data_IF_539131158689
#
_entry.id   IF_539131158689
#
_cell.length_a   1.000
_cell.length_b   1.000
_cell.length_c   1.000
_cell.angle_alpha   90.00
_cell.angle_beta   90.00
_cell.angle_gamma   90.00
#
_symmetry.space_group_name_H-M   'P 1'
#
loop_
_entity.id
_entity.type
_entity.pdbx_description
1 polymer ?
#
# COMPACT_ATOMS: atom_id res chain seq x y z
N UNK A 1 59.58 -41.81 34.71
CA UNK A 1 59.10 -41.68 32.92
C UNK A 1 58.39 -42.32 32.00
N UNK A 2 57.05 -41.57 30.95
CA UNK A 2 55.90 -42.11 30.39
C UNK A 2 55.65 -41.02 29.66
N UNK A 3 55.86 -40.98 28.82
CA UNK A 3 55.99 -40.14 27.29
C UNK A 3 54.12 -39.67 27.06
N UNK A 4 54.00 -38.50 27.46
CA UNK A 4 52.76 -38.11 26.99
C UNK A 4 52.65 -37.50 25.43
N UNK A 5 51.85 -38.43 24.52
CA UNK A 5 51.57 -38.67 23.37
C UNK A 5 51.11 -37.57 23.39
N UNK A 6 50.75 -36.66 22.25
CA UNK A 6 50.34 -35.56 22.28
C UNK A 6 49.40 -35.54 21.10
N UNK A 7 48.25 -36.00 21.27
CA UNK A 7 47.29 -35.90 20.60
C UNK A 7 46.92 -34.34 20.25
N UNK A 8 47.11 -34.18 19.05
CA UNK A 8 46.95 -33.10 18.09
C UNK A 8 45.43 -33.39 17.44
N UNK A 9 44.40 -32.24 18.25
CA UNK A 9 43.03 -32.40 17.96
C UNK A 9 43.18 -30.91 17.09
N UNK A 10 43.20 -31.16 15.65
CA UNK A 10 43.09 -30.56 14.83
C UNK A 10 41.44 -29.91 15.15
N UNK A 11 40.99 -29.10 15.66
CA UNK A 11 39.66 -27.90 15.57
C UNK A 11 39.80 -27.56 14.19
N UNK A 12 38.91 -28.15 13.25
CA UNK A 12 38.34 -27.86 12.09
C UNK A 12 37.91 -26.63 12.14
N UNK A 13 38.61 -25.48 11.19
CA UNK A 13 38.18 -24.64 11.50
C UNK A 13 36.76 -24.24 10.81
N UNK A 14 35.41 -23.95 11.25
CA UNK A 14 34.20 -23.88 10.78
C UNK A 14 34.66 -22.80 9.51
N UNK A 15 34.64 -23.23 8.56
CA UNK A 15 34.37 -22.52 7.04
C UNK A 15 33.09 -21.47 7.46
N UNK A 16 33.47 -20.84 6.34
CA UNK A 16 32.47 -19.07 7.54
C UNK A 16 31.03 -19.53 7.17
N UNK A 17 30.32 -18.77 8.24
CA UNK A 17 28.78 -18.31 8.20
C UNK A 17 28.89 -17.59 7.37
N UNK A 18 29.36 -18.29 5.65
CA UNK A 18 28.13 -17.73 4.44
C UNK A 18 26.81 -17.95 4.67
N UNK A 19 25.80 -16.47 4.23
CA UNK A 19 24.60 -16.33 4.33
C UNK A 19 23.74 -17.86 4.92
N UNK A 20 23.62 -17.80 5.64
CA UNK A 20 21.92 -19.00 5.53
C UNK A 20 20.69 -17.88 4.69
N UNK A 21 20.97 -17.82 3.47
CA UNK A 21 20.19 -17.47 2.94
C UNK A 21 18.59 -18.31 3.20
N UNK A 22 17.71 -17.42 4.12
CA UNK A 22 16.31 -18.42 4.59
C UNK A 22 16.12 -18.75 3.14
N UNK A 23 15.88 -20.41 3.39
CA UNK A 23 14.64 -21.04 2.26
C UNK A 23 13.73 -20.55 1.73
N UNK A 24 12.55 -20.96 1.22
CA UNK A 24 11.30 -20.30 0.69
C UNK A 24 9.85 -20.57 1.89
N UNK A 25 10.07 -19.40 1.95
CA UNK A 25 8.32 -20.28 3.82
C UNK A 25 7.75 -20.46 2.89
N UNK A 26 6.84 -21.87 3.59
CA UNK A 26 5.66 -22.17 2.98
C UNK A 26 4.46 -21.70 3.66
N UNK A 27 3.36 -20.60 3.70
CA UNK A 27 2.22 -20.42 4.39
C UNK A 27 1.32 -21.22 4.65
N UNK A 28 0.55 -20.74 5.48
CA UNK A 28 -0.93 -21.75 6.34
C UNK A 28 -1.51 -21.91 4.93
N UNK A 29 -1.45 -21.24 4.25
CA UNK A 29 -2.72 -21.36 3.20
C UNK A 29 -1.94 -21.79 1.71
N UNK A 30 -0.50 -22.31 1.89
CA UNK A 30 0.07 -22.99 0.86
C UNK A 30 0.91 -22.13 0.07
N UNK A 31 1.09 -20.77 -0.02
CA UNK A 31 1.57 -19.63 -0.29
C UNK A 31 3.17 -19.75 -0.56
N UNK A 32 3.74 -19.74 -1.44
CA UNK A 32 5.47 -20.25 -1.57
C UNK A 32 6.15 -18.72 -1.39
N UNK A 33 6.38 -18.20 -0.11
CA UNK A 33 7.14 -16.97 -0.57
C UNK A 33 8.37 -17.15 -0.26
N UNK A 34 9.34 -15.62 -0.75
CA UNK A 34 11.08 -15.69 -1.10
C UNK A 34 11.24 -16.26 -0.02
N UNK A 35 13.13 -16.05 -0.08
CA UNK A 35 13.59 -16.08 1.07
C UNK A 35 13.13 -14.61 1.70
N UNK A 36 13.45 -14.29 3.29
CA UNK A 36 13.47 -13.53 3.64
C UNK A 36 11.55 -12.55 3.84
N UNK A 37 10.67 -13.41 3.06
CA UNK A 37 9.18 -12.78 2.87
C UNK A 37 8.70 -13.37 4.06
N UNK A 38 7.54 -12.54 5.15
CA UNK A 38 6.51 -13.02 5.58
C UNK A 38 5.32 -13.57 4.76
N UNK A 39 4.64 -14.27 5.68
CA UNK A 39 3.36 -14.67 5.00
C UNK A 39 2.21 -13.94 5.75
N UNK A 40 1.44 -13.34 4.98
CA UNK A 40 0.15 -12.45 5.28
C UNK A 40 -1.11 -12.87 5.69
N UNK A 41 -1.35 -12.30 7.06
CA UNK A 41 -3.07 -13.00 6.87
C UNK A 41 -4.15 -12.56 6.02
N UNK A 42 -4.31 -13.43 4.70
CA UNK A 42 -5.50 -13.21 3.99
C UNK A 42 -4.31 -13.55 2.55
N UNK A 43 -3.03 -14.23 2.71
CA UNK A 43 -2.49 -15.01 1.49
C UNK A 43 -1.56 -13.82 0.98
N UNK A 44 -0.76 -14.54 0.29
CA UNK A 44 0.32 -13.52 -0.02
C UNK A 44 1.67 -13.39 0.43
N UNK A 45 2.53 -12.83 0.21
CA UNK A 45 3.93 -12.39 0.38
C UNK A 45 5.04 -11.19 0.69
N UNK A 46 5.19 -10.87 1.57
CA UNK A 46 5.58 -9.44 2.10
C UNK A 46 6.92 -9.15 2.44
N UNK A 47 7.79 -8.43 2.24
CA UNK A 47 9.43 -8.51 3.10
C UNK A 47 8.61 -7.69 4.80
N UNK A 48 9.40 -8.53 5.42
CA UNK A 48 9.41 -8.17 7.21
C UNK A 48 9.44 -6.62 7.37
N UNK A 49 10.31 -6.25 6.67
CA UNK A 49 10.62 -4.77 6.81
C UNK A 49 9.03 -3.72 6.71
N UNK A 50 8.05 -4.40 5.16
CA UNK A 50 7.31 -3.85 4.77
C UNK A 50 5.43 -3.83 5.68
N UNK A 51 5.82 -4.87 6.53
CA UNK A 51 4.96 -5.47 7.74
C UNK A 51 5.36 -4.77 8.98
N UNK A 52 6.55 -5.05 9.49
CA UNK A 52 6.78 -4.08 10.33
C UNK A 52 6.76 -2.48 10.39
N UNK A 53 6.75 -1.77 8.62
CA UNK A 53 6.51 -0.39 8.56
C UNK A 53 5.22 -0.40 9.19
N UNK A 54 4.13 -0.85 9.41
CA UNK A 54 2.65 -0.90 9.79
C UNK A 54 2.73 -1.43 11.18
N UNK A 55 3.43 -2.25 11.67
CA UNK A 55 3.71 -2.34 13.23
C UNK A 55 2.79 -3.61 13.22
N UNK A 56 2.02 -4.60 14.02
CA UNK A 56 1.16 -5.42 14.46
C UNK A 56 -0.10 -4.82 15.13
N UNK A 57 -0.93 -3.74 14.04
CA UNK A 57 -2.36 -3.67 14.19
C UNK A 57 -2.28 -2.00 14.06
N UNK A 58 -1.18 -1.23 13.32
CA UNK A 58 -2.03 0.07 12.30
C UNK A 58 -3.27 -0.28 11.53
N UNK A 59 -4.15 0.72 12.11
CA UNK A 59 -5.61 0.51 11.73
C UNK A 59 -5.45 0.78 10.32
N UNK A 60 -6.07 0.57 8.94
CA UNK A 60 -6.43 0.13 7.69
C UNK A 60 -6.37 2.04 7.71
N UNK A 61 -5.76 2.59 6.47
CA UNK A 61 -5.61 4.43 6.17
C UNK A 61 -4.74 5.02 7.04
N UNK A 62 -4.06 4.26 8.14
CA UNK A 62 -3.21 5.09 9.07
C UNK A 62 -1.87 5.20 8.02
N UNK A 63 -1.11 6.70 8.15
CA UNK A 63 0.34 6.66 7.37
C UNK A 63 1.46 6.24 8.29
N UNK A 64 2.01 5.24 6.90
CA UNK A 64 3.47 4.09 7.06
C UNK A 64 4.07 5.20 6.19
N UNK A 65 5.54 4.39 6.90
CA UNK A 65 7.03 5.04 5.69
C UNK A 65 7.66 3.61 5.00
N UNK A 66 7.86 3.62 3.85
CA UNK A 66 8.50 2.45 3.50
C UNK A 66 9.12 2.43 2.18
N UNK A 67 10.47 2.33 2.34
CA UNK A 67 11.44 2.73 1.08
C UNK A 67 10.79 2.28 -0.13
N UNK A 68 10.56 3.13 -0.92
CA UNK A 68 9.64 2.89 -2.42
C UNK A 68 8.24 3.50 -2.46
N UNK A 69 7.61 3.22 -1.05
CA UNK A 69 6.74 4.01 -1.00
C UNK A 69 5.98 4.83 -0.48
N UNK A 70 6.35 6.66 -1.21
CA UNK A 70 6.20 7.67 -0.93
C UNK A 70 4.76 8.21 0.14
N UNK A 71 4.34 8.71 1.31
CA UNK A 71 2.94 8.35 1.85
C UNK A 71 2.02 7.84 1.99
N UNK A 72 3.19 6.40 2.34
CA UNK A 72 2.19 5.03 2.32
C UNK A 72 1.03 4.92 3.25
N UNK A 73 0.10 4.04 3.33
CA UNK A 73 -0.85 3.95 4.04
C UNK A 73 -1.01 2.32 4.61
N UNK A 74 -1.06 1.85 5.47
CA UNK A 74 -1.46 0.53 6.06
C UNK A 74 -2.63 0.13 5.23
N UNK A 75 -2.63 -1.02 5.22
CA UNK A 75 -3.56 -2.02 4.13
C UNK A 75 -3.24 -3.36 4.95
N UNK A 76 -4.03 -4.21 5.66
CA UNK A 76 -3.85 -5.60 5.97
C UNK A 76 -2.56 -5.75 6.95
N UNK A 77 -1.60 -4.53 7.56
CA UNK A 77 -0.92 -4.55 8.34
C UNK A 77 0.35 -4.59 6.99
N UNK A 78 0.45 -3.90 6.03
CA UNK A 78 0.90 -3.69 4.52
C UNK A 78 1.06 -2.32 5.06
N UNK A 79 2.95 -1.70 4.40
CA UNK A 79 2.89 -0.16 4.08
C UNK A 79 2.50 -0.21 2.69
N UNK A 80 1.52 0.36 1.70
CA UNK A 80 1.36 -0.06 0.64
C UNK A 80 1.25 1.83 -0.07
N UNK A 81 1.12 2.06 -1.12
CA UNK A 81 0.86 3.26 -1.92
C UNK A 81 -0.91 3.80 -1.75
N UNK A 82 -1.30 4.64 -1.38
CA UNK A 82 -2.79 5.30 -1.19
C UNK A 82 -3.16 4.68 -2.95
N UNK A 83 -4.43 4.49 -2.89
CA UNK A 83 -4.69 4.58 -3.96
C UNK A 83 -6.71 4.88 -4.52
N UNK A 84 -6.68 5.51 -4.93
CA UNK A 84 -7.92 5.81 -5.43
C UNK A 84 -8.87 4.51 -5.60
N UNK A 85 -10.25 4.45 -5.75
CA UNK A 85 -10.96 3.59 -5.73
C UNK A 85 -11.04 2.29 -4.86
N UNK A 86 -10.37 2.29 -3.29
CA UNK A 86 -10.05 0.77 -2.95
C UNK A 86 -11.02 0.73 -1.86
N UNK A 87 -12.34 1.88 -1.54
CA UNK A 87 -12.99 1.59 -1.04
C UNK A 87 -12.75 2.15 0.88
N UNK A 88 -11.34 2.75 1.08
CA UNK A 88 -11.17 3.42 1.91
C UNK A 88 -10.42 4.88 1.63
N UNK A 89 -11.07 6.11 2.72
CA UNK A 89 -10.66 7.50 2.56
C UNK A 89 -9.22 7.56 2.96
N UNK A 90 -8.50 7.89 2.53
CA UNK A 90 -6.88 8.05 2.71
C UNK A 90 -6.71 9.38 2.74
N UNK A 91 -7.67 9.92 3.86
CA UNK A 91 -7.66 11.40 3.62
C UNK A 91 -6.39 12.44 4.19
N UNK A 92 -5.45 11.68 4.98
CA UNK A 92 -3.58 12.08 4.72
C UNK A 92 -3.26 12.31 3.46
N UNK A 93 -3.78 11.49 2.63
CA UNK A 93 -3.19 11.36 1.06
C UNK A 93 -4.11 12.90 0.13
N UNK A 94 -5.03 13.34 0.42
CA UNK A 94 -5.75 13.75 -0.16
C UNK A 94 -7.11 13.40 -0.86
N UNK A 95 -7.49 12.14 -0.79
CA UNK A 95 -8.64 11.83 -0.30
C UNK A 95 -9.68 12.47 -0.07
N UNK A 96 -10.99 12.98 -0.67
CA UNK A 96 -12.15 13.12 0.44
C UNK A 96 -13.22 12.05 0.36
N UNK A 97 -13.46 11.36 -0.44
CA UNK A 97 -14.32 10.11 -0.73
C UNK A 97 -13.37 8.85 -1.26
N UNK A 98 -14.07 7.94 -1.26
CA UNK A 98 -13.26 6.71 -2.44
C UNK A 98 -14.85 5.70 -1.90
N UNK A 99 -15.59 5.45 -2.84
CA UNK A 99 -16.49 4.62 -2.89
C UNK A 99 -16.28 3.71 -3.68
N UNK A 100 -15.09 3.33 -3.86
CA UNK A 100 -14.28 2.23 -4.37
C UNK A 100 -14.07 1.98 -6.12
N UNK A 101 -15.24 0.69 -6.20
CA UNK A 101 -15.70 0.16 -8.09
C UNK A 101 -16.68 1.07 -7.80
N UNK A 102 -17.27 2.32 -7.40
CA UNK A 102 -18.55 2.71 -7.15
C UNK A 102 -17.99 4.19 -8.19
N UNK A 103 -16.58 4.29 -7.96
CA UNK A 103 -16.05 6.15 -8.40
C UNK A 103 -16.36 5.98 -9.77
N UNK A 104 -17.03 7.26 -10.22
CA UNK A 104 -16.91 7.07 -11.77
C UNK A 104 -17.41 8.86 -11.92
N UNK A 105 -17.75 8.85 -13.43
CA UNK A 105 -17.68 10.24 -13.97
C UNK A 105 -19.08 10.67 -14.94
N UNK A 106 -19.79 9.42 -14.03
CA UNK A 106 -21.23 9.60 -14.31
C UNK A 106 -21.79 10.46 -13.26
N UNK A 107 -23.08 11.31 -14.08
CA UNK A 107 -23.90 12.42 -12.97
C UNK A 107 -24.17 11.84 -11.91
N UNK A 108 -24.32 12.53 -10.74
CA UNK A 108 -24.04 12.03 -9.02
C UNK A 108 -23.21 10.87 -8.73
N UNK A 109 -22.12 10.72 -9.16
CA UNK A 109 -21.19 9.44 -8.98
C UNK A 109 -20.80 10.09 -7.49
N UNK A 110 -21.12 8.57 -6.65
CA UNK A 110 -20.26 8.87 -5.13
C UNK A 110 -19.07 9.54 -4.97
N UNK A 111 -18.30 9.66 -5.99
CA UNK A 111 -17.13 9.88 -5.92
C UNK A 111 -16.60 9.94 -7.54
N UNK A 112 -15.48 10.80 -7.31
CA UNK A 112 -15.31 10.91 -9.17
C UNK A 112 -13.95 10.05 -8.95
N UNK A 113 -12.94 9.90 -10.32
CA UNK A 113 -12.26 8.77 -10.58
C UNK A 113 -10.81 9.42 -9.57
N UNK A 114 -10.70 10.66 -8.98
CA UNK A 114 -10.08 11.47 -8.70
C UNK A 114 -9.78 11.18 -7.53
N UNK A 115 -10.85 10.91 -6.49
CA UNK A 115 -11.54 10.81 -5.55
C UNK A 115 -11.75 11.91 -4.45
N UNK A 116 -12.10 13.03 -5.61
CA UNK A 116 -12.56 14.02 -5.36
C UNK A 116 -14.24 13.76 -5.14
N UNK A 117 -15.37 14.79 -4.00
CA UNK A 117 -16.81 14.75 -4.52
C UNK A 117 -17.11 15.23 -5.95
N UNK A 118 -18.20 14.77 -6.31
CA UNK A 118 -18.90 15.91 -7.49
C UNK A 118 -18.84 17.48 -7.34
N UNK A 119 -18.31 18.23 -8.09
CA UNK A 119 -18.02 19.31 -8.00
C UNK A 119 -18.08 20.01 -9.45
N UNK A 120 -18.61 21.42 -9.53
CA UNK A 120 -18.46 21.67 -10.78
C UNK A 120 -17.18 22.38 -10.86
N UNK A 121 -16.45 22.35 -12.65
CA UNK A 121 -15.85 22.31 -13.03
C UNK A 121 -15.08 20.94 -12.96
N UNK A 122 -15.60 20.16 -12.60
CA UNK A 122 -15.37 18.55 -13.11
C UNK A 122 -15.57 17.85 -14.54
N UNK A 123 -16.24 18.10 -15.32
CA UNK A 123 -17.04 17.84 -16.47
C UNK A 123 -17.54 17.64 -16.68
N UNK A 124 -18.76 17.01 -15.39
CA UNK A 124 -19.63 16.30 -15.10
C UNK A 124 -21.10 17.11 -14.81
N UNK A 125 -22.04 17.08 -15.49
CA UNK A 125 -23.29 17.85 -14.81
C UNK A 125 -23.45 17.29 -13.95
N UNK A 126 -23.73 17.41 -12.71
CA UNK A 126 -24.00 16.56 -11.48
C UNK A 126 -25.23 17.28 -10.93
N UNK A 127 -25.70 16.83 -9.85
CA UNK A 127 -27.25 17.53 -9.80
C UNK A 127 -27.09 19.04 -9.15
N UNK A 128 -27.71 19.92 -9.37
CA UNK A 128 -27.67 20.89 -9.22
C UNK A 128 -27.06 21.91 -10.33
N UNK A 129 -26.55 21.39 -10.94
CA UNK A 129 -25.41 22.21 -12.28
C UNK A 129 -26.71 22.67 -13.54
N UNK A 130 -26.83 23.40 -13.99
CA UNK A 130 -27.19 23.54 -15.21
C UNK A 130 -26.44 23.20 -16.36
N UNK A 131 -24.98 23.12 -16.20
CA UNK A 131 -23.74 23.21 -17.49
C UNK A 131 -22.43 22.60 -16.54
N UNK A 132 -21.89 22.20 -17.06
CA UNK A 132 -20.32 22.34 -16.56
C UNK A 132 -19.33 22.06 -18.00
N UNK A 133 -18.38 22.97 -17.91
CA UNK A 133 -17.21 22.85 -18.77
C UNK A 133 -15.77 22.54 -18.53
N UNK A 134 -15.77 21.87 -17.61
CA UNK A 134 -14.48 21.30 -16.97
C UNK A 134 -13.57 22.52 -16.25
N UNK A 135 -13.82 23.55 -16.06
CA UNK A 135 -12.90 24.95 -15.40
C UNK A 135 -14.12 25.61 -14.80
N UNK A 136 -13.53 26.85 -13.89
CA UNK A 136 -14.02 27.68 -13.37
C UNK A 136 -14.58 28.87 -13.64
N UNK A 137 -13.86 29.43 -15.27
CA UNK A 137 -13.90 30.23 -15.54
C UNK A 137 -15.76 30.99 -15.97
N UNK A 138 -15.57 32.07 -16.44
CA UNK A 138 -17.03 32.44 -16.50
C UNK A 138 -16.87 33.13 -17.68
N UNK A 139 -17.77 32.75 -18.43
CA UNK A 139 -18.11 33.06 -19.59
C UNK A 139 -17.57 32.38 -21.08
N UNK A 140 -16.90 31.45 -21.08
CA UNK A 140 -16.46 30.53 -21.92
C UNK A 140 -16.99 29.23 -22.59
N UNK A 141 -18.48 28.88 -21.97
CA UNK A 141 -19.31 27.89 -22.11
C UNK A 141 -20.23 27.71 -21.03
N UNK A 142 -19.76 27.79 -19.53
CA UNK A 142 -20.80 27.80 -18.53
C UNK A 142 -20.34 28.73 -17.94
N UNK A 143 -20.99 29.16 -16.20
CA UNK A 143 -20.56 30.23 -15.62
C UNK A 143 -19.57 29.29 -13.99
N UNK A 144 -19.29 30.26 -13.37
CA UNK A 144 -18.25 29.74 -12.51
C UNK A 144 -18.82 29.04 -11.40
N UNK A 145 -20.21 29.10 -10.98
CA UNK A 145 -20.72 28.73 -10.41
C UNK A 145 -22.02 27.43 -10.86
N UNK A 146 -21.65 26.75 -11.96
CA UNK A 146 -22.60 26.10 -12.77
C UNK A 146 -24.23 26.11 -13.13
N UNK A 147 -23.97 27.84 -13.07
CA UNK A 147 -25.73 27.98 -12.89
C UNK A 147 -25.96 28.71 -14.18
#
# INVERSE_FOLDING_TARGET
>A
MGRHGRVLVVVLAAIGAGCLAGGPTVCADGTVCPAEAVCLVGGGCASQAQDDACLDGAADGSTCEFPGVPAGVCRAGLCVAPRCGDGVVDASNGESCDAGASNGNQPDAPCRLDCEPPRCGDGVVDGGEVCDDDNLVSGDGCSGDCA
#
